data_IF_579383139969
#
_entry.id   IF_579383139969
#
_cell.length_a   1.000
_cell.length_b   1.000
_cell.length_c   1.000
_cell.angle_alpha   90.00
_cell.angle_beta   90.00
_cell.angle_gamma   90.00
#
_symmetry.space_group_name_H-M   'P 1'
#
loop_
_entity.id
_entity.type
_entity.pdbx_description
1 polymer ?
#
# COMPACT_ATOMS: atom_id res chain seq x y z
N UNK A 1 -11.34 14.56 12.23
CA UNK A 1 -10.69 14.07 11.22
C UNK A 1 -12.23 13.17 11.24
N UNK A 2 -13.02 13.49 9.83
CA UNK A 2 -14.50 12.92 9.31
C UNK A 2 -14.16 11.95 7.94
N UNK A 3 -14.04 10.57 8.59
CA UNK A 3 -14.27 9.16 7.33
C UNK A 3 -12.80 9.46 7.00
N UNK A 4 -12.47 8.55 7.41
CA UNK A 4 -11.48 7.57 6.44
C UNK A 4 -12.00 6.75 6.31
N UNK A 5 -13.02 6.57 5.16
CA UNK A 5 -13.46 5.39 4.29
C UNK A 5 -12.62 4.40 4.20
N UNK A 6 -12.86 3.23 4.91
CA UNK A 6 -12.38 1.84 4.77
C UNK A 6 -13.01 1.39 3.29
N UNK A 7 -12.82 1.62 2.38
CA UNK A 7 -12.77 0.88 1.41
C UNK A 7 -12.47 -0.30 1.47
N UNK A 8 -13.21 -0.88 1.16
CA UNK A 8 -13.71 -2.57 1.95
C UNK A 8 -12.97 -3.52 1.17
N UNK A 9 -11.91 -4.54 2.27
CA UNK A 9 -11.57 -5.40 2.18
C UNK A 9 -11.76 -6.38 3.66
N UNK A 10 -11.68 -7.50 3.95
CA UNK A 10 -11.30 -8.04 4.71
C UNK A 10 -9.81 -8.26 5.08
N UNK A 11 -9.12 -7.84 6.03
CA UNK A 11 -7.91 -7.20 6.37
C UNK A 11 -7.01 -8.98 6.17
N UNK A 12 -7.96 -9.70 7.06
CA UNK A 12 -7.42 -11.16 7.39
C UNK A 12 -7.31 -12.18 6.12
N UNK A 13 -8.77 -11.88 4.97
CA UNK A 13 -8.27 -12.44 3.82
C UNK A 13 -7.34 -12.32 3.39
N UNK A 14 -6.71 -10.92 2.88
CA UNK A 14 -5.81 -10.20 2.39
C UNK A 14 -4.73 -11.09 2.69
N UNK A 15 -4.11 -10.51 4.31
CA UNK A 15 -3.23 -11.45 5.10
C UNK A 15 -2.95 -12.42 4.36
N UNK A 16 -4.11 -13.78 4.82
CA UNK A 16 -4.18 -14.69 4.72
C UNK A 16 -3.92 -15.10 2.99
N UNK A 17 -4.28 -14.66 1.93
CA UNK A 17 -3.64 -14.73 0.56
C UNK A 17 -2.13 -14.16 1.09
N UNK A 18 -1.78 -12.92 1.26
CA UNK A 18 -0.32 -12.93 0.99
C UNK A 18 0.74 -13.84 1.50
N UNK A 19 0.45 -14.32 3.02
CA UNK A 19 1.21 -15.22 3.05
C UNK A 19 1.41 -16.45 2.44
N UNK A 20 0.06 -16.73 1.66
CA UNK A 20 0.17 -17.91 0.48
C UNK A 20 1.10 -17.79 -0.44
N UNK A 21 0.76 -16.62 -1.09
CA UNK A 21 1.62 -16.28 -2.56
C UNK A 21 2.92 -16.21 -1.85
N UNK A 22 3.41 -15.66 -0.82
CA UNK A 22 5.19 -15.68 0.05
C UNK A 22 5.48 -16.68 0.30
N UNK A 23 4.44 -18.01 0.39
CA UNK A 23 5.24 -18.99 0.52
C UNK A 23 5.63 -20.05 -0.57
N UNK A 24 4.93 -19.63 -2.02
CA UNK A 24 5.33 -20.12 -3.28
C UNK A 24 5.65 -19.08 -4.25
N UNK A 25 5.93 -18.06 -3.86
CA UNK A 25 6.55 -17.09 -4.60
C UNK A 25 8.02 -17.34 -4.79
N UNK A 26 8.85 -17.30 -6.24
CA UNK A 26 10.40 -17.50 -6.71
C UNK A 26 10.89 -15.97 -5.66
N UNK A 27 10.16 -15.07 -6.26
CA UNK A 27 10.61 -13.98 -5.36
C UNK A 27 9.92 -13.85 -4.19
N UNK A 28 9.87 -14.11 -3.03
CA UNK A 28 9.49 -13.89 -1.76
C UNK A 28 9.90 -12.74 -0.89
N UNK A 29 10.41 -12.08 -1.45
CA UNK A 29 11.25 -10.46 -0.64
C UNK A 29 10.17 -9.74 -0.76
N UNK A 30 9.71 -8.79 0.30
CA UNK A 30 8.52 -8.08 0.28
C UNK A 30 8.86 -6.71 -0.11
N UNK A 31 7.96 -6.20 -1.36
CA UNK A 31 8.45 -5.24 -2.40
C UNK A 31 8.88 -4.00 -1.59
N UNK A 32 8.20 -3.74 -0.14
CA UNK A 32 8.67 -2.94 -0.15
C UNK A 32 9.53 -2.59 0.73
N UNK A 33 10.61 -3.87 1.14
CA UNK A 33 11.88 -3.74 1.48
C UNK A 33 12.67 -3.36 0.58
N UNK A 34 12.51 -3.82 -0.60
CA UNK A 34 13.21 -3.18 -2.13
C UNK A 34 12.93 -2.25 -1.98
N UNK A 35 11.77 -1.04 -2.46
CA UNK A 35 11.20 0.25 -2.52
C UNK A 35 12.56 0.64 -1.49
N UNK A 36 12.36 0.56 -0.40
CA UNK A 36 12.61 1.15 1.11
C UNK A 36 14.07 1.39 0.42
N UNK A 37 15.06 0.31 0.46
CA UNK A 37 16.43 -0.06 -0.27
C UNK A 37 16.55 0.93 -1.13
N UNK A 38 15.80 1.74 -2.31
CA UNK A 38 16.34 1.72 -3.66
C UNK A 38 16.00 3.14 -3.60
N UNK A 39 14.94 3.56 -2.71
CA UNK A 39 14.73 5.30 -2.66
C UNK A 39 15.15 5.91 -1.37
N UNK A 40 15.71 7.38 -1.61
CA UNK A 40 16.44 8.36 -0.94
C UNK A 40 15.21 9.04 -0.13
N UNK A 41 14.02 8.83 0.78
CA UNK A 41 13.18 8.79 1.29
C UNK A 41 13.45 10.40 2.33
N UNK A 42 14.47 10.40 2.62
CA UNK A 42 14.54 11.86 3.60
C UNK A 42 13.84 13.47 2.67
N UNK A 43 14.12 12.65 1.91
CA UNK A 43 13.77 14.09 0.46
C UNK A 43 12.61 13.83 -0.06
N UNK A 44 11.71 13.25 0.16
CA UNK A 44 10.47 12.52 -0.46
C UNK A 44 9.39 12.97 0.48
N UNK A 45 8.81 14.34 0.56
CA UNK A 45 7.86 14.34 1.28
C UNK A 45 6.42 14.22 0.74
N UNK A 46 6.09 14.31 -0.21
CA UNK A 46 4.56 13.78 -1.13
C UNK A 46 4.89 12.62 -2.29
N UNK A 47 3.72 11.77 -1.97
CA UNK A 47 3.58 10.59 -2.74
C UNK A 47 2.26 10.47 -3.87
N UNK A 48 2.38 10.57 -4.81
CA UNK A 48 1.37 9.71 -5.76
C UNK A 48 1.40 8.22 -5.91
N UNK A 49 0.56 7.47 -5.45
CA UNK A 49 0.11 5.96 -5.51
C UNK A 49 -1.02 5.45 -6.45
N UNK A 50 -0.46 5.02 -7.64
CA UNK A 50 -1.57 4.73 -8.67
C UNK A 50 -1.56 3.57 -8.67
N UNK A 51 -3.01 2.99 -8.71
CA UNK A 51 -3.35 1.68 -8.20
C UNK A 51 -3.26 1.43 -6.43
N UNK A 52 -3.68 2.28 -5.58
CA UNK A 52 -3.08 2.70 -4.32
C UNK A 52 -4.25 1.49 -3.61
N UNK A 53 -5.37 0.48 -4.01
CA UNK A 53 -6.45 -0.38 -4.11
C UNK A 53 -6.54 0.20 -2.23
N UNK A 54 -5.94 -0.70 -1.28
CA UNK A 54 -6.74 -0.09 -0.16
C UNK A 54 -5.41 0.15 1.01
N UNK A 55 -4.60 0.64 0.49
CA UNK A 55 -3.02 1.37 1.25
C UNK A 55 -2.04 0.59 1.84
N UNK A 56 -1.79 -0.92 1.32
CA UNK A 56 -1.11 -1.72 2.22
C UNK A 56 0.45 -1.75 1.49
N UNK A 57 0.50 -0.60 0.50
CA UNK A 57 1.51 -0.35 0.02
C UNK A 57 2.39 0.62 0.96
N UNK A 58 1.74 1.76 1.14
CA UNK A 58 2.32 3.29 1.65
C UNK A 58 2.82 3.09 3.34
N UNK A 59 1.78 1.61 4.21
CA UNK A 59 1.85 1.57 5.42
C UNK A 59 3.44 0.61 5.87
N UNK A 60 4.40 0.37 5.54
CA UNK A 60 5.67 0.36 5.18
C UNK A 60 6.78 1.21 4.83
N UNK A 61 6.94 2.14 4.05
CA UNK A 61 7.38 2.70 3.69
C UNK A 61 8.29 3.96 4.66
N UNK A 62 9.46 3.87 4.81
CA UNK A 62 10.17 4.64 5.28
C UNK A 62 10.18 6.38 5.40
N UNK A 63 9.66 7.06 4.88
CA UNK A 63 9.33 8.68 4.44
C UNK A 63 9.04 8.68 5.46
N UNK A 64 8.97 10.57 5.82
CA UNK A 64 8.09 11.17 6.30
C UNK A 64 7.60 12.11 5.09
N UNK A 65 6.07 12.00 4.92
CA UNK A 65 5.21 12.10 4.00
C UNK A 65 4.37 13.28 4.71
N UNK A 66 4.53 14.31 4.19
CA UNK A 66 3.12 15.31 4.31
C UNK A 66 2.25 14.88 3.46
N UNK A 67 1.91 14.37 2.91
CA UNK A 67 0.97 14.19 1.75
C UNK A 67 0.89 13.31 0.88
N UNK A 68 -0.28 12.08 0.98
CA UNK A 68 -0.27 11.22 0.42
C UNK A 68 -1.61 11.34 -0.81
N UNK A 69 -1.31 10.91 -2.01
CA UNK A 69 -2.47 10.70 -2.90
C UNK A 69 -2.64 9.29 -3.32
N UNK A 70 -4.08 8.70 -3.37
CA UNK A 70 -4.15 7.77 -3.69
C UNK A 70 -4.81 7.96 -5.24
N UNK A 71 -4.63 6.88 -6.15
CA UNK A 71 -6.06 7.22 -7.27
C UNK A 71 -6.07 5.63 -7.83
N UNK A 72 -7.23 4.72 -7.49
CA UNK A 72 -7.38 3.56 -7.69
C UNK A 72 -8.95 3.40 -8.70
N UNK A 73 -8.94 2.81 -9.71
CA UNK A 73 -9.99 2.49 -10.69
C UNK A 73 -11.05 1.70 -10.24
N UNK A 74 -10.73 0.64 -8.97
CA UNK A 74 -11.80 -0.53 -8.24
C UNK A 74 -12.82 0.45 -8.30
N UNK A 75 -14.02 -0.42 -8.56
CA UNK A 75 -15.42 0.14 -8.49
C UNK A 75 -15.87 0.39 -7.02
N UNK A 76 -15.43 -0.33 -6.18
CA UNK A 76 -15.48 -0.48 -4.67
C UNK A 76 -14.88 0.73 -3.93
N UNK A 77 -14.19 1.33 -4.38
CA UNK A 77 -13.62 2.85 -3.77
C UNK A 77 -13.67 3.92 -5.02
N UNK A 78 -15.13 3.72 -5.43
CA UNK A 78 -15.30 4.62 -6.09
C UNK A 78 -16.98 5.55 -5.69
N UNK A 79 -17.53 4.81 -4.50
CA UNK A 79 -18.48 5.16 -3.63
C UNK A 79 -18.03 5.92 -2.23
N UNK A 80 -16.46 5.80 -1.95
CA UNK A 80 -15.99 6.38 -0.61
C UNK A 80 -16.06 7.60 -0.16
#
# INVERSE_FOLDING_TARGET
MKNIIKSYADFDIHRKIGALIKKHSENSQDIRDVVNSAINWPHIHTILDLGCGYGWFEERLEGKFDYIMGIDCHPSNEQA
#
